data_IF_494781939232
#
_entry.id   IF_494781939232
#
_cell.length_a   1.000
_cell.length_b   1.000
_cell.length_c   1.000
_cell.angle_alpha   90.00
_cell.angle_beta   90.00
_cell.angle_gamma   90.00
#
_symmetry.space_group_name_H-M   'P 1'
#
loop_
_entity.id
_entity.type
_entity.pdbx_description
1 polymer ?
#
# COMPACT_ATOMS: atom_id res chain seq x y z
N UNK A 1 -16.01 18.91 1.18
CA UNK A 1 -15.04 18.12 2.09
C UNK A 1 -14.73 17.17 1.15
N UNK A 2 -13.19 17.05 -0.16
CA UNK A 2 -13.07 16.24 -0.57
C UNK A 2 -12.55 15.04 -0.21
N UNK A 3 -13.20 14.04 0.12
CA UNK A 3 -13.01 12.79 0.84
C UNK A 3 -12.13 12.05 0.24
N UNK A 4 -11.14 11.60 0.62
CA UNK A 4 -9.43 11.00 0.13
C UNK A 4 -10.39 9.68 -0.66
N UNK A 5 -10.43 9.35 -1.91
CA UNK A 5 -10.99 8.44 -2.44
C UNK A 5 -9.35 7.47 -2.65
N UNK A 6 -9.31 6.24 -2.42
CA UNK A 6 -7.91 5.71 -2.33
C UNK A 6 -7.78 4.30 -2.78
N UNK A 7 -7.10 3.80 -3.81
CA UNK A 7 -7.13 2.91 -4.38
C UNK A 7 -5.56 1.93 -4.48
N UNK A 8 -5.69 0.68 -4.30
CA UNK A 8 -4.43 -0.18 -4.21
C UNK A 8 -4.01 -0.03 -5.80
N UNK A 9 -2.50 0.29 -5.43
CA UNK A 9 -1.58 -0.32 -7.04
C UNK A 9 -0.49 -1.04 -6.86
N UNK A 10 -0.66 -1.91 -8.13
CA UNK A 10 0.48 -2.68 -7.87
C UNK A 10 1.40 -2.83 -8.98
N UNK A 11 2.87 -2.43 -8.45
CA UNK A 11 3.96 -3.05 -9.68
C UNK A 11 4.04 -4.26 -9.92
N UNK A 12 4.11 -4.32 -11.38
CA UNK A 12 3.65 -5.18 -12.32
C UNK A 12 5.13 -5.92 -12.82
N UNK A 13 5.56 -7.27 -12.72
CA UNK A 13 6.91 -7.59 -13.51
C UNK A 13 7.19 -7.45 -14.78
N UNK A 14 8.10 -6.76 -15.00
CA UNK A 14 8.91 -6.54 -16.88
C UNK A 14 8.33 -7.12 -17.29
N UNK A 15 7.48 -7.48 -18.63
CA UNK A 15 6.78 -8.02 -19.31
C UNK A 15 8.50 -8.57 -19.99
N UNK A 16 8.84 -10.05 -19.85
CA UNK A 16 9.71 -10.24 -20.78
C UNK A 16 9.68 -9.54 -21.96
N UNK A 17 10.58 -8.90 -22.71
CA UNK A 17 10.62 -8.53 -23.95
C UNK A 17 11.22 -9.70 -24.71
N UNK A 18 10.78 -10.40 -25.59
CA UNK A 18 11.64 -10.91 -26.53
C UNK A 18 12.43 -10.13 -27.25
N UNK A 19 13.87 -10.56 -26.98
CA UNK A 19 15.00 -10.00 -27.88
C UNK A 19 15.44 -10.17 -28.96
N UNK A 20 14.76 -9.26 -29.75
CA UNK A 20 15.13 -9.28 -31.51
C UNK A 20 15.47 -8.14 -31.51
N UNK A 21 16.55 -7.77 -31.19
CA UNK A 21 17.60 -6.73 -32.71
C UNK A 21 17.10 -4.93 -32.01
N UNK A 22 17.91 -4.32 -31.64
CA UNK A 22 17.69 -2.66 -32.28
C UNK A 22 18.88 -1.99 -30.94
N UNK A 23 19.58 -1.34 -31.79
CA UNK A 23 21.04 -0.55 -32.11
C UNK A 23 20.80 0.06 -30.35
N UNK A 24 21.98 0.65 -29.63
CA UNK A 24 22.18 1.56 -29.08
C UNK A 24 21.77 3.05 -29.09
N UNK A 25 21.74 3.56 -27.89
CA UNK A 25 22.34 4.96 -27.84
C UNK A 25 22.20 5.02 -26.02
N UNK A 26 23.91 5.45 -25.84
CA UNK A 26 24.33 6.10 -24.37
C UNK A 26 24.26 7.54 -24.32
N UNK A 27 22.94 7.55 -23.23
CA UNK A 27 22.75 8.57 -22.62
C UNK A 27 23.18 8.80 -21.45
N UNK A 28 23.71 9.63 -20.82
CA UNK A 28 24.31 9.69 -19.61
C UNK A 28 23.64 10.60 -19.13
N UNK A 29 22.37 10.49 -18.17
CA UNK A 29 21.91 11.04 -17.26
C UNK A 29 22.07 10.76 -16.45
N UNK A 30 23.09 11.54 -15.14
CA UNK A 30 23.15 11.77 -14.28
C UNK A 30 22.02 12.73 -13.50
N UNK A 31 20.86 12.13 -12.96
CA UNK A 31 19.58 12.35 -12.11
C UNK A 31 19.70 11.53 -11.37
N UNK A 32 19.72 11.61 -10.10
CA UNK A 32 19.04 10.22 -8.93
C UNK A 32 18.47 9.44 -9.65
N UNK A 33 18.84 8.19 -9.83
CA UNK A 33 17.85 7.22 -10.57
C UNK A 33 17.17 6.68 -9.61
N UNK A 34 16.14 6.97 -9.10
CA UNK A 34 15.28 6.76 -8.04
C UNK A 34 15.03 5.11 -8.49
N UNK A 35 15.59 4.10 -7.50
CA UNK A 35 15.79 2.67 -7.48
C UNK A 35 14.13 2.59 -7.79
N UNK A 36 13.86 1.52 -8.93
CA UNK A 36 12.72 1.78 -9.29
C UNK A 36 11.72 0.20 -8.67
N UNK A 37 10.65 0.45 -7.84
CA UNK A 37 10.06 -0.56 -6.76
C UNK A 37 10.23 -1.30 -7.08
N UNK A 38 10.12 -2.72 -6.17
CA UNK A 38 10.10 -3.92 -6.87
C UNK A 38 8.85 -4.91 -7.42
N UNK A 39 8.64 -5.32 -8.05
CA UNK A 39 7.46 -6.14 -8.96
C UNK A 39 7.12 -7.39 -7.32
N UNK A 40 5.50 -7.05 -7.38
CA UNK A 40 4.54 -7.07 -6.45
C UNK A 40 4.13 -6.35 -5.32
N UNK A 41 5.29 -5.40 -5.28
CA UNK A 41 5.11 -3.96 -4.29
C UNK A 41 3.52 -3.81 -4.56
N UNK A 42 2.61 -3.21 -3.38
CA UNK A 42 1.14 -2.95 -3.54
C UNK A 42 1.70 -1.40 -2.29
N UNK A 43 0.91 -0.22 -2.83
CA UNK A 43 0.74 0.72 -2.57
C UNK A 43 -0.66 1.29 -2.46
N UNK A 44 -1.21 2.43 -1.73
CA UNK A 44 -1.77 3.37 -1.87
C UNK A 44 -1.79 4.40 -2.48
N UNK A 45 -2.73 4.67 -3.28
CA UNK A 45 -2.30 5.76 -4.13
C UNK A 45 -4.22 6.75 -4.09
N UNK A 46 -4.06 8.19 -4.02
CA UNK A 46 -5.46 8.67 -4.38
C UNK A 46 -6.30 8.52 -5.62
N UNK A 47 -7.05 8.52 -5.75
CA UNK A 47 -7.82 8.19 -7.00
C UNK A 47 -7.64 9.25 -7.58
N UNK A 48 -7.88 10.53 -6.92
CA UNK A 48 -8.10 12.20 -7.97
C UNK A 48 -6.96 12.61 -8.52
N UNK A 49 -5.40 12.61 -7.64
CA UNK A 49 -4.88 13.04 -7.84
C UNK A 49 -3.82 11.93 -8.89
N UNK A 50 -4.21 10.48 -8.27
CA UNK A 50 -3.23 9.08 -8.87
C UNK A 50 -1.68 9.67 -8.07
N UNK A 51 -1.76 10.14 -7.16
CA UNK A 51 -0.47 10.41 -5.84
C UNK A 51 -0.34 9.60 -4.69
N UNK A 52 1.15 8.97 -4.41
CA UNK A 52 0.99 8.12 -3.55
C UNK A 52 0.14 8.73 -2.18
N UNK A 53 -0.46 7.87 -0.81
CA UNK A 53 -0.69 8.55 0.34
C UNK A 53 0.83 8.55 1.35
N UNK A 54 1.27 9.36 1.47
CA UNK A 54 2.59 9.06 2.01
C UNK A 54 2.73 8.15 3.24
N UNK A 55 2.01 8.48 4.15
CA UNK A 55 2.27 8.39 5.54
C UNK A 55 2.12 6.42 5.33
N UNK A 56 0.88 6.49 4.39
CA UNK A 56 0.78 4.60 4.19
C UNK A 56 1.70 4.13 2.93
N UNK A 57 2.95 4.86 2.47
CA UNK A 57 3.24 4.51 1.22
C UNK A 57 4.66 4.56 2.16
N UNK A 58 5.36 4.73 2.88
CA UNK A 58 6.58 4.99 4.19
C UNK A 58 6.34 3.92 5.00
N UNK A 59 5.17 3.04 5.47
CA UNK A 59 4.69 2.30 5.73
C UNK A 59 5.22 1.53 5.60
N UNK A 60 4.66 1.12 4.12
CA UNK A 60 4.63 -0.38 3.54
C UNK A 60 6.06 -0.19 3.12
N UNK A 61 6.90 0.68 2.65
CA UNK A 61 8.15 1.06 2.49
C UNK A 61 8.98 0.40 3.42
N UNK A 62 9.16 0.22 4.96
CA UNK A 62 9.50 0.10 6.13
C UNK A 62 9.27 -1.04 6.55
N UNK A 63 8.11 -1.83 6.29
CA UNK A 63 7.72 -2.86 6.56
C UNK A 63 8.04 -4.16 5.46
N UNK A 64 7.82 -3.75 4.46
CA UNK A 64 8.01 -4.84 3.08
C UNK A 64 9.15 -4.88 2.11
N UNK A 65 9.98 -3.63 2.62
CA UNK A 65 11.41 -3.81 1.86
C UNK A 65 12.77 -3.73 2.40
N UNK A 66 13.66 -4.30 1.66
CA UNK A 66 14.62 -4.28 2.41
C UNK A 66 15.48 -2.96 1.79
N UNK A 67 15.87 -2.46 3.10
CA UNK A 67 17.17 -1.52 3.20
C UNK A 67 17.74 -1.27 2.15
N UNK A 68 17.82 -1.92 1.32
CA UNK A 68 19.31 -1.82 0.42
C UNK A 68 19.51 -1.29 -0.89
N UNK A 69 20.06 -1.00 -1.47
CA UNK A 69 20.70 -0.14 -2.50
C UNK A 69 19.86 -0.97 -3.85
N UNK A 70 19.20 -1.52 -3.87
CA UNK A 70 18.03 -2.27 -4.79
C UNK A 70 17.22 -2.82 -3.70
N UNK A 71 16.16 -2.17 -3.54
CA UNK A 71 15.21 -3.23 -2.76
C UNK A 71 14.36 -4.03 -3.38
N UNK A 72 13.87 -4.93 -2.33
CA UNK A 72 13.02 -6.27 -2.69
C UNK A 72 12.44 -6.49 -1.78
N UNK A 73 11.37 -7.26 -1.84
CA UNK A 73 10.23 -7.68 -1.23
C UNK A 73 11.00 -8.39 0.14
N UNK A 74 10.45 -8.27 1.46
CA UNK A 74 11.00 -9.20 2.18
C UNK A 74 9.93 -10.54 2.42
N UNK A 75 8.39 -9.67 2.29
CA UNK A 75 7.82 -10.78 2.39
C UNK A 75 6.89 -11.59 1.10
N UNK A 76 6.06 -11.97 0.98
CA UNK A 76 5.32 -12.63 -0.55
C UNK A 76 4.56 -11.70 -1.19
N UNK A 77 4.35 -10.91 -2.46
CA UNK A 77 3.08 -10.19 -3.02
C UNK A 77 2.25 -10.17 -2.22
N UNK A 78 1.74 -11.06 -2.10
CA UNK A 78 0.22 -11.39 -1.55
C UNK A 78 0.31 -10.91 -0.24
N UNK A 79 1.44 -11.23 0.53
CA UNK A 79 1.60 -10.56 2.26
C UNK A 79 1.97 -9.36 2.20
N UNK A 80 2.48 -8.40 1.12
CA UNK A 80 2.22 -7.12 0.88
C UNK A 80 1.18 -6.76 0.17
N UNK A 81 0.54 -7.22 -0.22
CA UNK A 81 -1.27 -6.61 -1.24
C UNK A 81 -2.00 -6.53 0.24
N UNK A 82 -2.10 -7.68 1.01
CA UNK A 82 -3.03 -8.07 2.31
C UNK A 82 -2.55 -6.91 3.52
N UNK A 83 -1.31 -6.29 3.52
CA UNK A 83 -1.11 -5.07 4.23
C UNK A 83 -1.19 -3.50 3.54
N UNK A 84 -1.23 -3.46 2.08
CA UNK A 84 -1.87 -2.31 1.61
C UNK A 84 -3.82 -2.73 1.81
N UNK A 85 -4.18 -3.73 1.59
CA UNK A 85 -6.00 -3.96 1.68
C UNK A 85 -6.09 -4.06 3.09
N UNK A 86 -5.42 -3.99 4.34
CA UNK A 86 -5.41 -3.48 5.70
C UNK A 86 -5.78 -1.67 5.71
N UNK A 87 -4.65 -1.40 5.10
CA UNK A 87 -4.55 0.18 5.30
C UNK A 87 -5.41 1.08 4.33
N UNK A 88 -6.07 0.15 3.25
CA UNK A 88 -7.16 1.14 2.21
C UNK A 88 -8.43 0.78 3.58
N UNK A 89 -8.46 -0.26 3.97
CA UNK A 89 -10.15 -0.34 5.13
C UNK A 89 -9.66 0.46 6.27
N UNK A 90 -8.49 0.86 6.79
CA UNK A 90 -8.42 1.78 7.82
C UNK A 90 -8.24 3.25 7.10
N UNK A 91 -7.93 3.57 5.86
CA UNK A 91 -8.12 4.92 5.08
C UNK A 91 -9.48 5.08 4.63
N UNK A 92 -10.67 4.28 4.80
CA UNK A 92 -11.98 4.71 4.43
C UNK A 92 -12.14 4.63 5.58
N UNK A 93 -12.01 4.71 6.51
CA UNK A 93 -12.44 4.26 8.42
C UNK A 93 -12.12 5.97 8.89
N UNK A 94 -11.47 6.36 8.64
CA UNK A 94 -10.56 7.77 8.62
C UNK A 94 -11.40 8.64 7.94
N UNK A 95 -11.60 8.59 7.12
CA UNK A 95 -12.43 9.63 5.62
C UNK A 95 -13.58 9.37 5.72
N UNK A 96 -14.38 8.36 6.29
CA UNK A 96 -15.91 8.30 6.49
C UNK A 96 -16.12 9.43 8.51
N UNK A 97 -15.14 9.26 8.93
CA UNK A 97 -15.00 9.98 10.29
C UNK A 97 -14.44 11.38 9.90
N UNK A 98 -14.42 11.92 8.40
CA UNK A 98 -13.54 13.47 8.65
C UNK A 98 -12.14 13.03 9.05
N UNK A 99 -11.41 12.04 9.50
CA UNK A 99 -10.09 12.33 9.98
C UNK A 99 -8.84 11.95 8.76
N UNK A 100 -7.65 12.82 9.24
CA UNK A 100 -6.63 12.52 8.69
C UNK A 100 -5.67 11.87 9.85
N UNK A 101 -4.15 11.18 8.79
CA UNK A 101 -3.40 10.06 9.74
C UNK A 101 -2.70 10.68 10.89
N UNK A 102 -2.65 12.42 10.73
CA UNK A 102 -1.94 13.39 12.21
C UNK A 102 -3.15 13.58 12.81
N UNK A 103 -4.02 13.09 12.53
CA UNK A 103 -5.17 13.16 13.98
C UNK A 103 -5.41 11.59 14.46
N UNK A 104 -4.36 10.63 14.17
CA UNK A 104 -4.63 9.57 15.17
C UNK A 104 -4.34 9.44 16.22
N UNK A 105 -5.34 9.25 17.04
CA UNK A 105 -5.48 8.92 18.75
C UNK A 105 -5.74 7.36 19.08
N UNK A 106 -5.32 7.42 20.62
CA UNK A 106 -6.02 5.96 21.20
C UNK A 106 -7.55 5.61 20.86
N UNK A 107 -8.19 6.71 20.84
CA UNK A 107 -9.66 6.99 21.05
C UNK A 107 -10.19 6.27 19.54
N UNK A 108 -9.53 6.85 18.64
CA UNK A 108 -9.62 6.09 17.08
C UNK A 108 -9.74 5.13 16.50
N UNK A 109 -8.13 4.45 17.04
CA UNK A 109 -7.72 3.16 16.94
C UNK A 109 -8.71 2.17 17.85
N UNK A 110 -9.20 2.41 19.02
CA UNK A 110 -10.03 2.25 19.64
C UNK A 110 -11.61 1.69 19.36
N UNK A 111 -11.74 2.54 18.85
CA UNK A 111 -13.46 2.74 17.64
C UNK A 111 -12.86 2.02 16.41
N UNK A 112 -12.17 1.89 15.41
CA UNK A 112 -11.28 1.24 14.48
C UNK A 112 -11.66 -0.54 15.39
N UNK A 113 -11.05 -1.08 15.96
CA UNK A 113 -10.95 -2.05 16.91
C UNK A 113 -12.41 -2.37 17.53
N UNK A 114 -13.20 -1.74 17.89
CA UNK A 114 -14.29 -1.87 17.87
C UNK A 114 -15.61 -2.45 16.50
N UNK A 115 -15.48 -1.74 15.56
CA UNK A 115 -15.86 -1.84 14.64
C UNK A 115 -15.86 -3.33 14.05
N UNK A 116 -14.38 -3.25 13.83
CA UNK A 116 -13.90 -4.54 12.97
C UNK A 116 -14.48 -5.69 13.54
N UNK A 117 -14.77 -5.51 15.33
CA UNK A 117 -15.13 -6.79 16.28
C UNK A 117 -16.34 -7.20 15.25
N UNK A 118 -17.41 -6.00 15.42
CA UNK A 118 -18.87 -5.96 15.36
C UNK A 118 -18.96 -6.49 14.00
N UNK A 119 -18.19 -5.97 12.56
CA UNK A 119 -17.86 -6.16 11.08
C UNK A 119 -18.37 -7.71 10.80
N UNK A 120 -18.49 -8.14 10.07
CA UNK A 120 -18.46 -9.03 8.91
C UNK A 120 -17.33 -9.04 7.33
N UNK A 121 -16.88 -9.56 7.51
CA UNK A 121 -16.02 -9.72 5.85
C UNK A 121 -16.42 -10.06 4.87
N UNK A 122 -15.74 -9.01 4.13
CA UNK A 122 -16.73 -9.05 2.73
C UNK A 122 -16.60 -10.41 2.10
N UNK A 123 -15.26 -10.80 2.36
CA UNK A 123 -14.60 -11.81 1.82
C UNK A 123 -15.15 -13.18 1.89
N UNK A 124 -15.13 -13.81 3.43
CA UNK A 124 -15.68 -14.64 3.86
C UNK A 124 -16.94 -14.53 4.41
N UNK A 125 -17.74 -13.46 4.50
CA UNK A 125 -19.10 -13.16 4.90
C UNK A 125 -19.28 -14.23 6.73
N UNK A 126 -17.84 -13.77 7.39
CA UNK A 126 -17.77 -14.35 8.70
C UNK A 126 -17.32 -13.02 9.35
N UNK A 127 -17.45 -13.13 11.01
CA UNK A 127 -16.93 -11.77 11.31
C UNK A 127 -15.44 -12.21 11.66
N UNK A 128 -15.07 -10.96 11.31
CA UNK A 128 -12.86 -11.02 11.61
C UNK A 128 -12.36 -11.79 12.44
N UNK A 129 -11.59 -12.74 12.25
CA UNK A 129 -10.51 -13.28 13.36
C UNK A 129 -10.21 -12.27 14.11
N UNK A 130 -9.95 -12.20 15.39
CA UNK A 130 -8.95 -11.75 16.75
C UNK A 130 -7.65 -11.71 15.97
N UNK A 131 -7.13 -12.61 15.51
CA UNK A 131 -6.01 -12.11 14.67
C UNK A 131 -6.05 -10.65 13.20
N UNK A 132 -6.99 -11.32 12.84
CA UNK A 132 -7.06 -10.55 11.63
C UNK A 132 -6.96 -8.75 12.49
N UNK A 133 -8.12 -8.56 13.52
CA UNK A 133 -8.16 -7.98 13.80
C UNK A 133 -6.79 -7.27 14.77
N UNK A 134 -5.77 -7.43 15.17
CA UNK A 134 -4.86 -7.32 16.12
C UNK A 134 -3.87 -7.15 14.99
N UNK A 135 -4.05 -7.36 13.67
CA UNK A 135 -3.32 -7.05 12.99
C UNK A 135 -2.79 -5.83 11.99
N UNK A 136 -4.56 -5.56 11.90
CA UNK A 136 -4.77 -4.65 11.50
C UNK A 136 -4.75 -2.95 12.41
#
# INVERSE_FOLDING_TARGET
MTIYDAEIRHVKAPKAKDQSAGKRTHSKRSGDASTPLPAGFSFLVSRDTAMAIEPAFEFLCYETLTREKRPSLVCSPASAKGWAEDLIDFHHYLDARGRTFELIDEELLQGYAYDLNNSISPVTFRKFAASTIRRR
#
